data_IF_445643995293
#
_entry.id   IF_445643995293
#
_cell.length_a   1.000
_cell.length_b   1.000
_cell.length_c   1.000
_cell.angle_alpha   90.00
_cell.angle_beta   90.00
_cell.angle_gamma   90.00
#
_symmetry.space_group_name_H-M   'P 1'
#
loop_
_entity.id
_entity.type
_entity.pdbx_description
1 polymer ?
#
# COMPACT_ATOMS: atom_id res chain seq x y z
N UNK A 1 -17.27 28.77 -12.65
CA UNK A 1 -16.13 27.60 -13.03
C UNK A 1 -15.59 26.69 -12.80
N UNK A 2 -15.66 25.88 -13.94
CA UNK A 2 -15.56 24.76 -14.09
C UNK A 2 -14.12 24.53 -13.69
N UNK A 3 -13.59 23.72 -12.76
CA UNK A 3 -12.19 23.48 -11.92
C UNK A 3 -11.91 22.57 -12.87
N UNK A 4 -11.39 22.49 -14.09
CA UNK A 4 -10.68 21.74 -14.93
C UNK A 4 -9.40 20.72 -14.26
N UNK A 5 -9.71 19.84 -14.06
CA UNK A 5 -8.56 18.41 -12.95
C UNK A 5 -7.03 18.57 -13.75
N UNK A 6 -7.06 19.05 -15.00
CA UNK A 6 -6.07 19.48 -15.84
C UNK A 6 -5.03 20.87 -15.36
N UNK A 7 -5.82 21.56 -14.86
CA UNK A 7 -4.87 22.70 -14.30
C UNK A 7 -4.14 22.36 -13.21
N UNK A 8 -4.42 21.40 -12.33
CA UNK A 8 -4.14 21.19 -11.07
C UNK A 8 -3.04 19.90 -11.65
N UNK A 9 -2.52 19.42 -12.67
CA UNK A 9 -1.75 19.11 -13.27
C UNK A 9 -0.16 19.75 -14.08
N UNK A 10 -0.66 21.02 -14.18
CA UNK A 10 0.34 22.19 -14.32
C UNK A 10 1.10 22.25 -13.21
N UNK A 11 0.95 21.96 -11.92
CA UNK A 11 1.84 22.43 -10.89
C UNK A 11 2.97 20.94 -10.72
N UNK A 12 3.98 21.06 -11.06
CA UNK A 12 5.33 19.97 -11.31
C UNK A 12 5.45 19.36 -10.42
N UNK A 13 5.14 20.12 -8.70
CA UNK A 13 5.27 19.31 -7.22
C UNK A 13 4.47 18.29 -7.38
N UNK A 14 3.01 19.11 -7.80
CA UNK A 14 2.19 17.93 -7.46
C UNK A 14 2.04 16.74 -8.58
N UNK A 15 2.10 17.27 -9.81
CA UNK A 15 2.73 15.62 -11.09
C UNK A 15 3.77 14.64 -10.25
N UNK A 16 4.89 15.11 -9.80
CA UNK A 16 6.17 14.49 -8.93
C UNK A 16 5.46 13.24 -7.97
N UNK A 17 4.57 14.16 -7.48
CA UNK A 17 3.83 13.74 -5.61
C UNK A 17 2.88 12.13 -6.69
N UNK A 18 2.10 12.47 -7.68
CA UNK A 18 1.16 11.76 -8.26
C UNK A 18 2.12 10.92 -9.24
N UNK A 19 3.13 10.96 -9.38
CA UNK A 19 3.59 9.86 -10.75
C UNK A 19 4.42 8.94 -9.41
N UNK A 20 5.00 9.71 -8.51
CA UNK A 20 5.71 8.83 -7.54
C UNK A 20 5.09 7.80 -6.63
N UNK A 21 3.41 8.24 -6.31
CA UNK A 21 2.07 7.55 -5.83
C UNK A 21 2.19 6.26 -6.45
N UNK A 22 1.81 7.03 -8.27
CA UNK A 22 1.61 5.95 -8.84
C UNK A 22 2.62 4.36 -8.83
N UNK A 23 4.15 4.89 -8.74
CA UNK A 23 4.75 3.85 -8.95
C UNK A 23 4.91 2.95 -7.31
N UNK A 24 4.70 3.83 -6.69
CA UNK A 24 4.79 2.73 -5.35
C UNK A 24 3.63 2.05 -4.87
N UNK A 25 2.24 2.40 -5.42
CA UNK A 25 0.96 1.86 -5.36
C UNK A 25 1.54 0.53 -6.49
N UNK A 26 1.29 0.72 -7.49
CA UNK A 26 2.09 -0.57 -8.38
C UNK A 26 2.68 -1.50 -7.90
N UNK A 27 3.72 -1.06 -7.45
CA UNK A 27 4.79 -1.81 -6.67
C UNK A 27 3.99 -2.44 -5.35
N UNK A 28 3.47 -2.06 -4.56
CA UNK A 28 2.46 -2.49 -3.30
C UNK A 28 2.10 -3.70 -3.45
N UNK A 29 0.62 -3.14 -4.93
CA UNK A 29 -0.07 -4.12 -4.75
C UNK A 29 0.45 -5.00 -6.32
N UNK A 30 1.51 -5.23 -7.16
CA UNK A 30 2.46 -6.22 -7.74
C UNK A 30 3.35 -7.40 -6.28
N UNK A 31 3.70 -6.92 -5.23
CA UNK A 31 4.54 -7.25 -4.06
C UNK A 31 2.84 -8.73 -3.47
N UNK A 32 2.08 -7.60 -2.99
CA UNK A 32 0.59 -8.62 -2.61
C UNK A 32 0.31 -9.62 -3.44
N UNK A 33 0.14 -9.67 -4.62
CA UNK A 33 0.01 -10.92 -5.86
C UNK A 33 1.07 -11.75 -5.68
N UNK A 34 2.48 -10.68 -5.65
CA UNK A 34 3.27 -12.18 -6.06
C UNK A 34 3.62 -13.00 -4.64
N UNK A 35 3.49 -12.12 -3.07
CA UNK A 35 3.42 -12.73 -1.87
C UNK A 35 2.72 -13.75 -1.98
N UNK A 36 1.00 -13.39 -2.36
CA UNK A 36 0.19 -14.37 -1.97
C UNK A 36 0.16 -15.57 -2.70
N UNK A 37 0.59 -15.58 -4.30
CA UNK A 37 0.99 -16.61 -4.94
C UNK A 37 2.06 -17.27 -4.49
N UNK A 38 3.38 -17.09 -3.97
CA UNK A 38 4.62 -17.53 -3.91
C UNK A 38 3.98 -18.33 -1.99
N UNK A 39 3.45 -17.70 -1.75
CA UNK A 39 3.30 -18.29 -0.37
C UNK A 39 2.33 -19.63 -0.50
N UNK A 40 1.29 -19.54 -1.15
CA UNK A 40 0.57 -20.55 -1.59
C UNK A 40 1.48 -21.57 -2.45
N UNK A 41 2.14 -21.08 -3.18
CA UNK A 41 2.90 -22.23 -3.96
C UNK A 41 3.87 -22.76 -2.67
N UNK A 42 4.96 -22.24 -1.82
CA UNK A 42 5.06 -23.41 -1.19
C UNK A 42 4.37 -24.03 0.01
N UNK A 43 3.54 -23.59 0.74
CA UNK A 43 2.47 -24.25 1.52
C UNK A 43 1.45 -24.83 0.96
N UNK A 44 0.84 -24.56 0.32
CA UNK A 44 -0.31 -25.29 -0.46
C UNK A 44 -1.48 -24.87 0.62
N UNK A 45 -1.67 -23.92 1.29
CA UNK A 45 -2.87 -23.61 2.40
C UNK A 45 -2.92 -22.31 2.53
N UNK A 46 -4.47 -22.49 2.14
CA UNK A 46 -5.11 -20.89 2.10
C UNK A 46 -4.62 -20.39 3.54
N UNK A 47 -4.75 -20.69 4.38
CA UNK A 47 -4.43 -20.08 6.20
C UNK A 47 -2.78 -19.12 6.21
N UNK A 48 -1.96 -19.98 5.33
CA UNK A 48 -0.60 -19.52 5.25
C UNK A 48 -0.90 -17.50 4.59
N UNK A 49 -1.62 -18.09 3.47
CA UNK A 49 -1.94 -16.46 2.83
C UNK A 49 -2.46 -15.45 3.62
N UNK A 50 -3.58 -15.50 4.50
CA UNK A 50 -3.98 -15.07 5.40
C UNK A 50 -3.47 -14.38 6.50
N UNK A 51 -2.41 -15.02 6.71
CA UNK A 51 -1.11 -14.68 7.48
C UNK A 51 -0.39 -13.41 7.27
N UNK A 52 -0.01 -13.34 6.38
CA UNK A 52 0.53 -12.79 5.33
C UNK A 52 -0.25 -10.91 5.88
N UNK A 53 -1.20 -11.08 5.88
CA UNK A 53 -1.92 -10.01 5.59
C UNK A 53 -1.91 -9.99 7.02
N UNK A 54 -2.29 -11.01 8.06
CA UNK A 54 -2.30 -10.27 9.73
C UNK A 54 -0.49 -9.68 10.01
N UNK A 55 0.70 -10.31 9.39
CA UNK A 55 1.74 -9.93 10.00
C UNK A 55 2.26 -8.54 9.37
N UNK A 56 1.18 -8.04 8.53
CA UNK A 56 1.42 -6.95 7.86
C UNK A 56 0.50 -6.01 9.03
N UNK A 57 -0.67 -5.96 8.80
CA UNK A 57 -1.87 -5.43 9.99
C UNK A 57 -1.32 -5.11 11.16
N UNK A 58 -0.94 -6.17 12.01
CA UNK A 58 -0.90 -6.21 13.25
C UNK A 58 0.22 -4.69 13.36
N UNK A 59 1.70 -5.16 12.72
CA UNK A 59 2.29 -3.77 13.39
C UNK A 59 1.94 -2.41 12.57
N UNK A 60 0.79 -2.29 11.63
CA UNK A 60 0.16 -0.90 10.64
C UNK A 60 -0.46 -0.46 11.55
N UNK A 61 -1.64 -1.37 12.16
CA UNK A 61 -2.44 -0.45 13.46
C UNK A 61 -1.82 -0.74 14.15
N UNK A 62 -0.72 -0.70 15.26
CA UNK A 62 -0.21 -0.94 16.19
C UNK A 62 0.62 0.41 16.35
N UNK A 63 0.78 0.80 15.21
CA UNK A 63 2.41 2.03 14.53
C UNK A 63 1.18 3.20 14.06
N UNK A 64 0.13 2.93 13.69
CA UNK A 64 -1.01 3.75 13.00
C UNK A 64 -0.50 5.22 13.92
N UNK A 65 -1.44 5.11 14.82
CA UNK A 65 -1.06 6.74 16.05
C UNK A 65 -0.05 7.13 16.26
N UNK A 66 1.19 5.98 16.25
CA UNK A 66 2.40 6.99 16.61
C UNK A 66 3.16 7.86 15.20
N UNK A 67 2.59 7.02 14.35
CA UNK A 67 3.06 7.52 12.53
C UNK A 67 2.33 8.65 12.40
N UNK A 68 1.24 8.88 12.87
CA UNK A 68 0.31 10.60 12.71
C UNK A 68 1.00 11.14 13.23
N UNK A 69 1.35 10.93 14.59
CA UNK A 69 1.92 12.44 15.30
C UNK A 69 3.46 12.50 14.59
N UNK A 70 4.13 11.04 14.52
CA UNK A 70 5.25 11.56 13.82
C UNK A 70 5.09 12.49 12.28
N UNK A 71 4.16 12.06 11.62
CA UNK A 71 3.84 12.78 10.43
C UNK A 71 3.69 14.07 10.57
N UNK A 72 3.22 14.68 11.52
CA UNK A 72 2.79 15.61 11.73
C UNK A 72 4.32 16.75 12.16
N UNK A 73 4.83 16.05 13.32
CA UNK A 73 5.88 16.75 13.62
C UNK A 73 6.93 16.74 13.20
N UNK A 74 7.38 16.27 11.75
CA UNK A 74 8.42 15.95 10.64
C UNK A 74 8.16 16.52 9.59
N UNK A 75 9.39 16.40 9.18
CA UNK A 75 9.75 16.96 7.55
C UNK A 75 9.11 16.02 6.39
N UNK A 76 8.09 16.26 6.29
CA UNK A 76 7.25 14.76 5.45
C UNK A 76 7.96 14.12 4.50
N UNK A 77 8.59 15.64 3.19
CA UNK A 77 9.38 15.23 2.17
C UNK A 77 10.38 14.07 2.49
N UNK A 78 11.02 14.24 3.84
CA UNK A 78 12.46 13.88 4.43
C UNK A 78 11.57 12.01 4.87
N UNK A 79 10.79 12.21 5.59
CA UNK A 79 9.61 10.89 5.96
C UNK A 79 9.53 10.17 5.06
N UNK A 80 9.12 10.76 4.21
CA UNK A 80 8.66 9.89 2.98
C UNK A 80 9.92 8.87 1.85
N UNK A 81 10.99 9.75 2.19
CA UNK A 81 11.92 9.01 1.60
C UNK A 81 13.07 7.94 2.22
N UNK A 82 12.75 8.27 3.67
CA UNK A 82 13.25 7.19 4.49
C UNK A 82 12.37 6.20 4.49
N UNK A 83 11.36 5.88 4.85
CA UNK A 83 9.96 5.37 4.57
C UNK A 83 10.29 4.24 3.31
N UNK A 84 10.49 5.39 2.10
CA UNK A 84 10.99 4.25 0.71
C UNK A 84 12.09 3.48 0.80
N UNK A 85 13.04 4.42 1.07
CA UNK A 85 14.19 3.74 1.34
C UNK A 85 14.69 2.07 2.07
N UNK A 86 14.04 2.63 3.50
CA UNK A 86 13.95 1.14 4.25
C UNK A 86 13.10 0.09 3.76
N UNK A 87 11.47 0.64 3.16
CA UNK A 87 11.16 -0.44 2.46
C UNK A 87 11.59 -0.76 1.14
N UNK A 88 12.28 -0.51 0.12
CA UNK A 88 13.45 -1.40 -0.91
C UNK A 88 14.38 -2.18 -0.22
N UNK A 89 15.11 -2.00 1.31
CA UNK A 89 15.95 -2.74 1.61
C UNK A 89 15.04 -3.80 2.41
N UNK A 90 14.09 -3.55 3.00
CA UNK A 90 12.82 -4.52 3.76
C UNK A 90 12.93 -5.91 2.47
N UNK A 91 12.19 -5.34 1.17
CA UNK A 91 11.99 -5.95 -0.24
C UNK A 91 12.84 -6.47 -0.44
N UNK A 92 14.06 -5.49 -0.79
CA UNK A 92 15.66 -6.55 -0.89
C UNK A 92 15.66 -8.00 -0.06
N UNK A 93 15.69 -7.88 1.06
CA UNK A 93 15.69 -8.83 1.88
C UNK A 93 15.25 -10.50 1.30
N UNK A 94 13.66 -10.19 0.53
CA UNK A 94 13.43 -11.40 -0.01
C UNK A 94 14.01 -12.00 -1.53
N UNK A 95 14.75 -11.25 -1.68
CA UNK A 95 15.61 -11.67 -2.97
C UNK A 95 16.56 -12.75 -2.29
N UNK A 96 16.98 -13.10 -0.81
CA UNK A 96 17.85 -14.02 -0.24
C UNK A 96 17.10 -15.09 -0.70
N UNK A 97 16.09 -15.90 0.03
CA UNK A 97 15.11 -16.63 -0.52
C UNK A 97 15.12 -17.26 -1.99
N UNK A 98 14.67 -16.34 -2.41
CA UNK A 98 14.20 -16.10 -4.11
C UNK A 98 15.32 -16.56 -5.16
N UNK A 99 17.07 -15.93 -4.46
CA UNK A 99 17.74 -16.58 -5.58
C UNK A 99 18.63 -17.44 -4.64
N UNK A 100 18.65 -17.99 -3.42
CA UNK A 100 19.64 -18.73 -3.24
C UNK A 100 19.06 -20.17 -2.53
N UNK A 101 17.88 -19.99 -2.31
CA UNK A 101 17.05 -21.56 -1.74
C UNK A 101 17.78 -22.35 -2.07
N UNK A 102 18.32 -22.76 -3.54
CA UNK A 102 18.83 -23.95 -3.92
C UNK A 102 20.49 -24.17 -3.04
N UNK A 103 21.28 -23.44 -2.84
CA UNK A 103 21.91 -23.29 -1.81
C UNK A 103 21.81 -23.21 -0.58
N UNK A 104 21.36 -22.71 0.06
CA UNK A 104 20.94 -22.60 1.32
C UNK A 104 19.95 -23.58 2.10
N UNK A 105 19.68 -24.74 1.19
CA UNK A 105 18.69 -25.55 1.50
C UNK A 105 17.03 -25.32 2.39
N UNK A 106 17.30 -24.28 2.29
CA UNK A 106 15.30 -24.00 2.96
C UNK A 106 14.51 -24.74 2.56
N UNK A 107 13.73 -25.09 3.96
CA UNK A 107 12.38 -25.34 3.57
C UNK A 107 11.39 -24.70 3.43
N UNK A 108 10.50 -24.83 2.55
CA UNK A 108 9.01 -24.10 2.06
C UNK A 108 8.25 -23.32 3.42
N UNK A 109 8.56 -24.24 4.17
CA UNK A 109 8.44 -23.33 5.84
C UNK A 109 8.56 -22.64 6.37
N UNK A 110 10.20 -22.73 6.48
CA UNK A 110 11.12 -21.69 6.23
C UNK A 110 10.91 -20.29 5.62
N UNK A 111 11.19 -20.90 4.63
CA UNK A 111 10.94 -19.19 3.56
C UNK A 111 9.76 -18.52 3.94
N UNK A 112 8.23 -19.64 3.97
CA UNK A 112 6.93 -18.94 5.08
C UNK A 112 7.43 -18.15 5.82
N UNK A 113 8.16 -18.46 6.89
CA UNK A 113 8.17 -17.58 8.62
C UNK A 113 8.85 -16.76 8.13
N UNK A 114 10.59 -16.63 7.10
CA UNK A 114 10.83 -16.02 6.83
C UNK A 114 9.94 -14.09 6.35
N UNK A 115 9.26 -14.63 5.16
CA UNK A 115 8.51 -13.83 4.34
C UNK A 115 7.19 -12.85 5.56
N UNK A 116 6.63 -13.88 6.28
CA UNK A 116 6.37 -12.93 7.80
C UNK A 116 6.80 -12.11 8.55
N UNK A 117 8.56 -12.36 8.61
CA UNK A 117 9.47 -11.61 9.72
C UNK A 117 9.45 -10.34 8.63
N UNK A 118 9.51 -10.29 7.41
CA UNK A 118 9.95 -9.55 6.55
C UNK A 118 8.95 -8.51 6.38
N UNK A 119 7.45 -8.83 6.29
CA UNK A 119 6.52 -8.49 5.96
C UNK A 119 5.98 -7.56 7.17
N UNK A 120 5.85 -7.86 8.40
CA UNK A 120 6.03 -7.74 9.35
C UNK A 120 6.40 -6.04 9.89
N UNK A 121 7.92 -6.47 9.61
CA UNK A 121 8.84 -4.66 9.25
C UNK A 121 8.21 -3.85 8.05
N UNK A 122 7.57 -4.65 6.89
CA UNK A 122 6.94 -3.45 6.15
C UNK A 122 5.53 -3.07 6.03
N UNK A 123 5.12 -3.78 6.98
CA UNK A 123 3.68 -3.17 7.65
C UNK A 123 3.72 -2.10 8.67
N UNK A 124 5.15 -1.85 9.74
CA UNK A 124 5.36 -0.86 10.15
C UNK A 124 5.57 0.32 9.41
N UNK A 125 6.83 0.21 8.24
CA UNK A 125 6.85 1.08 7.20
C UNK A 125 5.69 1.51 6.52
N UNK A 126 4.43 0.76 6.25
CA UNK A 126 3.12 1.67 5.53
C UNK A 126 2.73 2.11 6.26
N UNK A 127 2.31 2.06 7.37
CA UNK A 127 1.63 2.57 8.53
C UNK A 127 2.25 3.93 8.51
N UNK A 128 3.25 4.71 8.13
CA UNK A 128 4.16 6.06 7.80
C UNK A 128 3.67 6.30 5.98
N UNK A 129 3.66 5.53 5.61
CA UNK A 129 3.58 6.42 3.72
C UNK A 129 2.40 6.11 3.75
N UNK A 130 1.65 5.37 3.88
CA UNK A 130 0.38 5.24 3.55
C UNK A 130 -0.49 7.12 4.18
N UNK A 131 -0.18 7.93 5.18
CA UNK A 131 -0.99 9.02 5.59
C UNK A 131 -0.11 10.15 5.20
N UNK A 132 0.99 9.82 5.02
CA UNK A 132 2.33 11.00 3.97
C UNK A 132 1.96 11.44 2.91
N UNK A 133 1.76 10.86 1.73
CA UNK A 133 1.01 11.01 0.58
C UNK A 133 0.03 12.53 0.40
N UNK A 134 -1.45 11.91 1.30
CA UNK A 134 -2.80 12.54 1.43
C UNK A 134 -2.18 14.03 2.22
N UNK A 135 -0.95 13.81 2.76
CA UNK A 135 -1.28 15.06 4.02
C UNK A 135 -0.47 16.01 3.14
N UNK A 136 0.58 15.71 2.59
CA UNK A 136 0.88 16.55 0.95
C UNK A 136 0.27 17.18 0.23
N UNK A 137 -0.93 16.66 -0.19
CA UNK A 137 -1.66 17.43 -0.95
C UNK A 137 -2.00 18.80 -0.77
N UNK A 138 -2.73 19.30 0.97
CA UNK A 138 -2.97 20.52 1.21
C UNK A 138 -1.78 21.51 1.13
N UNK A 139 -0.85 21.01 0.88
CA UNK A 139 0.35 22.04 1.19
C UNK A 139 0.35 22.03 -0.17
N UNK A 140 0.96 21.66 -1.34
CA UNK A 140 1.32 21.82 -2.61
C UNK A 140 0.49 22.25 -3.52
N UNK A 141 -1.27 21.99 -3.50
CA UNK A 141 -2.20 22.69 -4.28
C UNK A 141 -2.83 23.67 -3.55
N UNK A 142 -3.11 24.80 -4.15
CA UNK A 142 -4.40 25.97 -3.73
C UNK A 142 -5.72 25.50 -2.89
N UNK A 143 -6.34 26.36 -2.23
CA UNK A 143 -7.44 25.67 -1.83
C UNK A 143 -8.30 25.32 -2.76
N UNK A 144 -8.75 26.17 -3.51
CA UNK A 144 -9.57 26.25 -5.01
C UNK A 144 -9.50 24.50 -5.74
N UNK A 145 -8.54 23.92 -5.77
CA UNK A 145 -7.90 22.82 -6.31
C UNK A 145 -8.12 21.77 -5.80
N UNK A 146 -8.34 21.55 -4.54
CA UNK A 146 -8.22 20.89 -3.28
C UNK A 146 -8.73 19.57 -4.02
N UNK A 147 -10.38 19.89 -3.91
CA UNK A 147 -11.31 18.51 -4.52
C UNK A 147 -10.65 17.83 -5.96
N UNK A 148 -10.03 18.41 -6.81
CA UNK A 148 -9.45 17.99 -7.96
C UNK A 148 -8.61 17.21 -7.63
N UNK A 149 -7.40 17.83 -6.86
CA UNK A 149 -6.55 16.80 -6.92
C UNK A 149 -6.49 15.81 -5.72
N UNK A 150 -7.38 15.75 -4.78
CA UNK A 150 -8.38 14.52 -4.26
C UNK A 150 -8.58 13.19 -4.68
N UNK A 151 -9.47 14.00 -5.99
CA UNK A 151 -10.17 12.97 -7.07
C UNK A 151 -8.98 12.35 -8.05
N UNK A 152 -8.01 13.45 -8.52
CA UNK A 152 -6.65 12.54 -9.13
C UNK A 152 -5.92 11.90 -8.47
N UNK A 153 -5.52 12.27 -6.96
CA UNK A 153 -5.28 11.30 -6.17
C UNK A 153 -5.68 9.53 -5.97
N UNK A 154 -6.67 10.16 -5.53
CA UNK A 154 -7.62 8.82 -5.57
C UNK A 154 -7.98 7.80 -7.34
N UNK A 155 -8.08 8.71 -8.20
CA UNK A 155 -7.68 7.77 -9.49
C UNK A 155 -6.48 7.48 -9.65
N UNK A 156 -5.90 7.89 -9.37
CA UNK A 156 -4.05 7.50 -9.17
C UNK A 156 -3.81 6.23 -8.61
N UNK A 157 -4.81 6.07 -7.55
CA UNK A 157 -4.58 4.75 -6.11
C UNK A 157 -5.02 3.84 -7.58
N UNK A 158 -6.33 4.00 -7.95
CA UNK A 158 -7.21 2.79 -8.48
C UNK A 158 -6.38 2.32 -9.67
N UNK A 159 -6.14 2.72 -10.46
CA UNK A 159 -5.62 2.75 -11.89
C UNK A 159 -4.56 2.44 -10.98
N UNK A 160 -2.97 2.53 -10.68
CA UNK A 160 -2.37 1.93 -10.16
C UNK A 160 -2.61 0.58 -9.29
N UNK A 161 -3.48 0.59 -8.62
CA UNK A 161 -4.01 -1.16 -7.63
C UNK A 161 -4.18 -1.65 -8.81
N UNK A 162 -5.05 -1.49 -10.11
CA UNK A 162 -5.35 -2.54 -10.78
C UNK A 162 -4.54 -3.00 -11.92
N UNK A 163 -4.04 -2.25 -12.06
CA UNK A 163 -2.53 -2.27 -13.60
C UNK A 163 -1.09 -2.88 -12.56
N UNK A 164 -1.00 -3.10 -11.13
CA UNK A 164 0.06 -3.66 -10.40
C UNK A 164 -0.24 -4.94 -10.19
N UNK A 165 -2.05 -5.30 -9.70
CA UNK A 165 -2.40 -6.64 -9.36
C UNK A 165 -2.44 -7.47 -10.92
N UNK A 166 -2.28 -6.72 -11.81
CA UNK A 166 -2.28 -7.55 -13.22
C UNK A 166 -1.21 -7.90 -13.78
N UNK A 167 -0.16 -6.57 -13.34
CA UNK A 167 1.65 -6.68 -13.97
C UNK A 167 1.98 -7.88 -13.09
N UNK A 168 1.36 -7.91 -11.44
CA UNK A 168 1.97 -8.74 -11.26
C UNK A 168 1.82 -9.96 -11.43
N UNK A 169 0.80 -10.21 -12.16
CA UNK A 169 0.21 -11.53 -11.98
C UNK A 169 1.49 -12.36 -13.41
N UNK A 170 0.97 -11.37 -14.65
CA UNK A 170 1.61 -11.76 -15.40
C UNK A 170 3.14 -12.20 -15.88
N UNK A 171 3.75 -10.93 -14.85
CA UNK A 171 5.28 -11.12 -14.66
C UNK A 171 5.63 -12.34 -13.62
N UNK A 172 4.94 -12.38 -12.80
CA UNK A 172 5.51 -13.92 -12.28
C UNK A 172 4.90 -15.12 -13.09
N UNK A 173 4.27 -15.16 -13.90
CA UNK A 173 3.80 -16.41 -15.04
C UNK A 173 4.99 -15.99 -16.26
N UNK A 174 5.74 -15.29 -16.66
CA UNK A 174 6.89 -14.96 -17.41
C UNK A 174 8.24 -14.96 -17.20
N UNK A 175 8.48 -14.94 -15.59
CA UNK A 175 9.95 -14.29 -15.55
C UNK A 175 10.17 -14.83 -13.96
N UNK A 176 8.73 -15.57 -13.17
CA UNK A 176 8.89 -16.08 -12.09
C UNK A 176 8.96 -14.92 -11.05
N UNK A 177 9.13 -15.70 -10.05
CA UNK A 177 9.18 -14.94 -8.39
C UNK A 177 10.57 -13.79 -8.46
N UNK A 178 11.37 -14.82 -8.49
CA UNK A 178 12.38 -13.53 -7.99
C UNK A 178 13.12 -12.55 -8.94
N UNK A 179 12.84 -12.55 -10.36
CA UNK A 179 12.64 -11.28 -11.62
C UNK A 179 11.64 -10.33 -11.55
N UNK A 180 10.44 -10.68 -10.87
CA UNK A 180 9.07 -9.95 -10.25
C UNK A 180 9.78 -9.22 -9.09
N UNK A 181 10.32 -9.80 -8.30
CA UNK A 181 10.86 -8.71 -6.97
C UNK A 181 12.38 -7.88 -7.51
N UNK A 182 12.73 -8.02 -8.32
CA UNK A 182 13.49 -6.73 -8.74
C UNK A 182 12.88 -6.25 -9.52
N UNK A 183 11.92 -6.38 -10.46
CA UNK A 183 10.58 -5.31 -10.90
C UNK A 183 10.52 -4.38 -9.93
N UNK A 184 9.99 -5.20 -9.22
CA UNK A 184 9.27 -4.37 -7.67
C UNK A 184 9.78 -3.14 -7.03
N UNK A 185 11.47 -3.81 -7.05
CA UNK A 185 12.38 -3.24 -6.00
C UNK A 185 12.67 -1.66 -7.22
N UNK A 186 12.98 -2.15 -8.38
CA UNK A 186 13.01 -0.94 -9.30
C UNK A 186 11.47 -0.03 -9.26
N UNK A 187 11.09 -0.36 -9.13
CA UNK A 187 9.25 0.37 -10.11
C UNK A 187 9.26 1.51 -8.21
N UNK A 188 9.59 0.87 -7.17
CA UNK A 188 10.12 1.67 -6.00
C UNK A 188 11.13 2.69 -5.70
N UNK A 189 12.20 2.34 -6.58
CA UNK A 189 13.66 3.21 -6.29
C UNK A 189 13.47 4.29 -7.46
N UNK A 190 12.04 4.29 -8.64
CA UNK A 190 11.78 4.99 -9.51
C UNK A 190 10.88 6.37 -8.42
N UNK A 191 10.33 5.33 -8.31
CA UNK A 191 9.27 6.16 -6.96
C UNK A 191 10.31 7.33 -5.87
N UNK A 192 11.26 6.94 -5.73
CA UNK A 192 11.68 7.91 -4.70
C UNK A 192 12.32 8.60 -5.64
N UNK A 193 12.96 8.92 -7.15
CA UNK A 193 13.16 9.77 -7.74
C UNK A 193 12.64 10.95 -7.64
N UNK A 194 11.28 10.49 -8.23
CA UNK A 194 10.49 11.48 -8.02
C UNK A 194 9.79 12.55 -6.86
N UNK A 195 9.55 11.65 -5.55
CA UNK A 195 9.39 11.98 -4.26
C UNK A 195 11.10 13.13 -3.77
N UNK A 196 12.14 12.38 -4.51
CA UNK A 196 13.23 13.35 -4.30
C UNK A 196 12.79 14.55 -4.75
N UNK A 197 12.68 15.09 -5.96
CA UNK A 197 12.30 15.98 -6.77
C UNK A 197 10.93 17.01 -6.29
N UNK A 198 10.35 16.87 -4.81
CA UNK A 198 9.60 17.68 -3.62
C UNK A 198 10.43 18.28 -2.97
N UNK A 199 9.60 19.13 -2.80
CA UNK A 199 10.15 20.83 -1.95
C UNK A 199 9.89 20.24 -0.53
N UNK A 200 10.67 20.57 0.30
CA UNK A 200 10.68 20.41 1.76
C UNK A 200 9.02 20.87 2.44
N UNK A 201 8.84 20.15 2.71
CA UNK A 201 6.73 20.26 3.10
C UNK A 201 7.09 20.38 4.79
N UNK A 202 7.33 21.09 5.43
CA UNK A 202 7.37 21.57 6.90
C UNK A 202 6.13 21.41 7.28
N UNK A 203 5.93 20.69 8.82
CA UNK A 203 4.51 20.92 9.54
C UNK A 203 4.54 22.03 10.46
N UNK A 204 3.36 22.75 9.80
CA UNK A 204 2.99 24.49 10.70
C UNK A 204 3.11 24.07 12.07
N UNK A 205 3.09 23.24 12.54
CA UNK A 205 2.77 22.46 13.78
C UNK A 205 3.93 23.27 14.48
N UNK A 206 3.88 24.61 15.52
CA UNK A 206 4.74 24.94 16.94
C UNK A 206 4.53 23.55 17.73
N UNK A 207 6.06 22.76 18.14
CA UNK A 207 6.27 21.93 18.90
C UNK A 207 6.05 22.78 20.34
N UNK A 208 4.20 22.61 20.20
CA UNK A 208 3.63 22.03 21.61
C UNK A 208 4.13 20.92 21.98
N UNK A 209 4.63 20.33 23.30
CA UNK A 209 4.20 19.39 24.10
C UNK A 209 3.53 18.65 24.48
N UNK A 210 2.83 18.08 23.32
CA UNK A 210 1.37 17.64 23.06
C UNK A 210 2.13 15.90 23.62
N UNK A 211 1.60 15.36 24.74
CA UNK A 211 1.75 14.10 24.89
C UNK A 211 0.94 13.07 23.90
N UNK A 212 1.48 12.58 23.37
CA UNK A 212 0.94 11.43 22.07
C UNK A 212 -0.18 10.35 23.02
N UNK A 213 -0.27 10.77 24.56
CA UNK A 213 -1.04 9.28 24.46
C UNK A 213 -1.97 10.09 24.95
N UNK A 214 -1.85 11.62 25.43
CA UNK A 214 -2.94 12.50 25.86
C UNK A 214 -3.89 12.58 24.65
N UNK A 215 -3.59 12.94 23.38
CA UNK A 215 -3.96 12.98 22.10
C UNK A 215 -4.65 11.90 21.31
N UNK A 216 -4.04 10.74 21.60
CA UNK A 216 -4.32 9.46 21.38
C UNK A 216 -5.78 9.05 21.90
N UNK A 217 -5.87 9.27 23.00
CA UNK A 217 -7.12 8.97 24.06
C UNK A 217 -7.75 10.14 23.74
N UNK A 218 -7.73 11.33 23.44
CA UNK A 218 -9.19 11.65 22.93
C UNK A 218 -9.45 11.73 21.71
N UNK A 219 -8.54 11.33 21.01
CA UNK A 219 -8.80 10.99 19.43
C UNK A 219 -10.30 9.29 19.69
N UNK A 220 -9.57 8.44 20.22
CA UNK A 220 -10.39 7.66 20.43
C UNK A 220 -11.61 7.59 21.42
N UNK A 221 -11.55 8.90 22.33
CA UNK A 221 -12.95 9.27 22.95
C UNK A 221 -13.60 9.49 22.29
N UNK A 222 -13.29 10.57 21.25
CA UNK A 222 -13.99 11.34 20.16
C UNK A 222 -14.82 10.23 19.52
N UNK A 223 -14.26 9.20 18.76
CA UNK A 223 -14.86 8.13 17.87
C UNK A 223 -15.74 7.64 18.51
N UNK A 224 -16.08 7.35 20.23
CA UNK A 224 -16.89 6.52 20.52
C UNK A 224 -18.17 7.50 21.03
N UNK A 225 -17.47 9.08 21.41
CA UNK A 225 -18.83 10.09 21.58
C UNK A 225 -19.39 10.06 20.60
N UNK A 226 -18.68 10.12 19.16
CA UNK A 226 -19.69 10.41 18.03
C UNK A 226 -20.44 9.54 17.15
N UNK A 227 -21.75 8.73 17.83
CA UNK A 227 -22.57 7.87 17.20
C UNK A 227 -22.40 7.44 15.97
N UNK A 228 -22.13 8.75 14.77
CA UNK A 228 -22.33 8.91 13.83
C UNK A 228 -21.12 8.05 13.30
N UNK A 229 -19.70 8.32 13.87
CA UNK A 229 -18.69 8.43 13.52
C UNK A 229 -18.55 6.87 13.63
N UNK A 230 -18.82 6.38 15.17
CA UNK A 230 -18.77 4.92 15.30
C UNK A 230 -19.44 3.93 14.23
N UNK A 231 -20.92 4.57 14.18
CA UNK A 231 -21.80 4.23 12.55
C UNK A 231 -20.88 3.58 11.63
N UNK A 232 -20.71 4.86 11.05
CA UNK A 232 -19.66 4.77 9.80
C UNK A 232 -18.71 3.60 10.01
N UNK A 233 -17.44 3.86 10.74
CA UNK A 233 -16.65 2.91 11.42
C UNK A 233 -17.01 1.28 11.54
N UNK A 234 -18.01 0.99 12.27
CA UNK A 234 -18.93 -0.47 12.26
C UNK A 234 -19.44 -0.89 11.02
N UNK A 235 -19.80 0.22 10.15
CA UNK A 235 -20.59 -0.59 9.35
C UNK A 235 -19.32 -1.08 7.91
N UNK A 236 -18.09 -0.09 7.94
CA UNK A 236 -16.98 -0.34 7.26
C UNK A 236 -16.29 -1.77 7.50
N UNK A 237 -16.39 -1.84 9.02
CA UNK A 237 -15.70 -2.86 9.56
C UNK A 237 -16.27 -4.07 9.34
N UNK A 238 -17.86 -4.24 9.33
CA UNK A 238 -18.15 -5.34 8.97
C UNK A 238 -18.21 -5.74 7.49
N UNK A 239 -18.54 -4.63 6.46
CA UNK A 239 -18.39 -4.86 5.11
C UNK A 239 -17.14 -5.59 4.76
N UNK A 240 -15.83 -4.65 5.22
CA UNK A 240 -14.75 -5.56 5.19
C UNK A 240 -14.55 -6.91 5.35
N UNK A 241 -15.06 -7.13 6.70
CA UNK A 241 -14.94 -8.44 7.24
C UNK A 241 -16.13 -9.73 6.32
N UNK A 242 -16.80 -9.11 5.73
CA UNK A 242 -17.18 -10.43 4.75
C UNK A 242 -16.92 -10.11 3.16
N UNK A 243 -15.39 -9.19 3.01
CA UNK A 243 -14.80 -9.09 2.18
C UNK A 243 -13.65 -9.93 2.14
N UNK A 244 -13.49 -11.20 3.26
CA UNK A 244 -12.27 -11.93 3.22
C UNK A 244 -12.61 -12.70 1.97
N UNK A 245 -13.21 -12.96 1.33
CA UNK A 245 -13.58 -14.11 0.35
C UNK A 245 -12.15 -13.72 -1.21
N UNK A 246 -11.60 -12.33 -0.94
CA UNK A 246 -10.33 -11.65 -1.76
C UNK A 246 -8.94 -12.77 -1.31
N UNK A 247 -8.84 -13.10 -0.13
CA UNK A 247 -7.76 -14.24 0.32
C UNK A 247 -7.89 -15.50 -0.35
N UNK A 248 -8.93 -16.22 -0.85
CA UNK A 248 -9.24 -17.06 -1.72
C UNK A 248 -9.20 -17.14 -3.04
N UNK A 249 -9.17 -16.14 -3.51
CA UNK A 249 -8.12 -16.05 -5.02
C UNK A 249 -6.96 -16.79 -5.29
N UNK A 250 -6.20 -17.41 -4.43
CA UNK A 250 -5.26 -17.88 -4.67
C UNK A 250 -5.38 -19.69 -5.36
N UNK A 251 -5.92 -20.15 -4.59
CA UNK A 251 -6.90 -21.09 -4.54
C UNK A 251 -7.64 -21.53 -5.47
N UNK A 252 -8.96 -20.26 -5.85
CA UNK A 252 -9.45 -20.24 -7.08
C UNK A 252 -8.48 -20.41 -8.27
N UNK A 253 -7.55 -19.90 -8.42
CA UNK A 253 -7.08 -19.52 -9.74
C UNK A 253 -6.08 -20.91 -9.94
N UNK A 254 -5.57 -21.91 -9.31
CA UNK A 254 -4.71 -22.68 -9.25
C UNK A 254 -5.14 -24.03 -8.95
N UNK A 255 -6.36 -24.06 -8.48
CA UNK A 255 -7.21 -25.62 -8.25
C UNK A 255 -8.19 -25.83 -9.01
N UNK A 256 -9.20 -24.35 -8.92
CA UNK A 256 -10.11 -24.66 -9.37
C UNK A 256 -10.27 -24.43 -10.96
N UNK A 257 -9.76 -23.23 -11.24
CA UNK A 257 -9.53 -22.39 -12.38
C UNK A 257 -8.72 -22.69 -13.49
N UNK A 258 -7.34 -23.32 -13.06
CA UNK A 258 -6.60 -23.99 -13.48
C UNK A 258 -5.31 -22.50 -14.30
N UNK A 259 -5.62 -21.25 -13.98
CA UNK A 259 -5.47 -20.07 -14.98
C UNK A 259 -4.22 -20.05 -14.18
N UNK A 260 -3.20 -20.33 -13.59
CA UNK A 260 -1.74 -19.84 -13.12
C UNK A 260 -1.95 -18.63 -12.15
N UNK A 261 -0.37 -17.95 -12.19
CA UNK A 261 -0.45 -16.65 -11.77
C UNK A 261 -0.96 -15.70 -12.72
N UNK A 262 -1.24 -15.82 -13.67
CA UNK A 262 -1.68 -14.63 -14.83
C UNK A 262 -3.46 -14.71 -14.49
N UNK A 263 -3.84 -15.54 -14.24
CA UNK A 263 -5.33 -15.85 -13.78
C UNK A 263 -5.19 -15.06 -12.22
N UNK A 264 -4.40 -15.26 -11.64
CA UNK A 264 -4.50 -14.52 -10.04
C UNK A 264 -4.26 -13.64 -10.19
N UNK A 265 -3.82 -12.78 -10.98
CA UNK A 265 -3.04 -10.91 -11.00
C UNK A 265 -4.38 -10.62 -11.63
N UNK A 266 -5.45 -11.36 -12.37
CA UNK A 266 -6.93 -10.69 -13.21
C UNK A 266 -7.38 -11.52 -12.26
N UNK A 267 -7.81 -11.88 -11.53
CA UNK A 267 -8.81 -11.80 -10.63
C UNK A 267 -8.62 -11.01 -8.93
N UNK A 268 -7.40 -10.44 -8.78
CA UNK A 268 -7.06 -9.21 -7.73
C UNK A 268 -7.52 -8.51 -8.92
N UNK A 269 -7.17 -7.95 -10.01
CA UNK A 269 -7.36 -6.63 -10.23
C UNK A 269 -8.93 -6.52 -10.69
N UNK A 270 -9.57 -7.53 -10.79
CA UNK A 270 -11.42 -7.24 -11.30
C UNK A 270 -11.81 -7.15 -10.00
N UNK A 271 -11.68 -7.12 -8.73
CA UNK A 271 -12.01 -6.48 -8.08
C UNK A 271 -11.89 -4.57 -7.57
N UNK A 272 -10.58 -4.51 -7.71
CA UNK A 272 -10.27 -2.72 -8.05
C UNK A 272 -10.83 -2.35 -9.58
N UNK A 273 -10.91 -3.09 -10.40
CA UNK A 273 -12.26 -2.80 -11.57
C UNK A 273 -13.41 -2.46 -10.99
N UNK A 274 -13.92 -3.35 -9.94
CA UNK A 274 -15.63 -3.44 -9.55
C UNK A 274 -15.68 -2.26 -8.79
N UNK A 275 -14.13 -1.59 -8.07
CA UNK A 275 -14.51 -0.30 -6.99
C UNK A 275 -14.21 1.05 -8.30
N UNK A 276 -13.47 0.65 -9.22
CA UNK A 276 -13.58 2.00 -9.85
C UNK A 276 -14.86 2.31 -10.54
N UNK A 277 -15.46 1.20 -11.15
CA UNK A 277 -16.87 1.27 -11.93
C UNK A 277 -17.59 2.05 -10.94
N UNK A 278 -17.64 1.34 -9.75
CA UNK A 278 -18.65 2.16 -8.57
C UNK A 278 -18.32 3.31 -8.56
N UNK A 279 -17.38 3.99 -8.22
CA UNK A 279 -17.02 5.39 -8.07
C UNK A 279 -17.31 6.23 -9.31
N UNK A 280 -17.01 5.80 -10.25
CA UNK A 280 -17.37 6.79 -11.79
C UNK A 280 -18.70 6.92 -12.07
N UNK A 281 -19.53 5.74 -11.75
CA UNK A 281 -21.06 5.81 -11.85
C UNK A 281 -21.69 6.69 -10.76
N UNK A 282 -21.22 6.65 -9.33
CA UNK A 282 -21.33 7.42 -8.10
C UNK A 282 -21.57 8.65 -8.15
N UNK A 283 -20.38 9.50 -8.65
CA UNK A 283 -19.97 10.83 -9.24
C UNK A 283 -20.11 11.65 -9.80
#
# INVERSE_FOLDING_TARGET
>A
MSLSPLKTLENIEFRNLLTGRFFIVLAFRMLATLLGWWVYQLTKDPFSIGLIGLSEVIPAVSCALYAGHVIDMNEKKRLLLICTYLYVFLIGLLLVPAFFNVELHFSGHEITYYIYGVIFFTGIVRAFIGPIVPSMIPKIVQKVNLPSAITLNQGTFLISSVCGHAAGGFLIGLVGVKWTLVVIISLISIASIFFWQLNKQFSGYKKEEIKVLESMHEGISYIFKTKEILGALCLDMFAVLFGGAVAMIPVFATDILKSGAEGFGLLNAASDIGSMIIITTLS
#
